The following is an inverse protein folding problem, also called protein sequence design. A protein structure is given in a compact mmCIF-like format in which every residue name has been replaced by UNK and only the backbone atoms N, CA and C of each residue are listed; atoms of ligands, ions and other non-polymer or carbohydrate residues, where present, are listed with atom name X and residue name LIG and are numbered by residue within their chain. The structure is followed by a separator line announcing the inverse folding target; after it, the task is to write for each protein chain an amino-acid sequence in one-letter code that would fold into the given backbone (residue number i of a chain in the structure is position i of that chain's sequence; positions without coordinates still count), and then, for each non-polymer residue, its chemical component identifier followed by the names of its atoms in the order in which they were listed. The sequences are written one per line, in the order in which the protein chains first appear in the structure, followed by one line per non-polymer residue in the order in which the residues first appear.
data_IF_101456723931
#
_entry.id   IF_101456723931
#
_cell.length_a   1.000
_cell.length_b   1.000
_cell.length_c   1.000
_cell.angle_alpha   90.00
_cell.angle_beta   90.00
_cell.angle_gamma   90.00
#
_symmetry.space_group_name_H-M   'P 1'
#
loop_
_entity.id
_entity.type
_entity.pdbx_description
1 polymer ?
#
# COMPACT_ATOMS: atom_id res chain seq x y z
N UNK A 1 -3.61 -27.02 -37.73
CA UNK A 1 -4.55 -26.02 -36.79
C UNK A 1 -4.88 -26.91 -35.24
N UNK A 2 -5.44 -28.13 -34.96
CA UNK A 2 -6.21 -29.37 -33.83
C UNK A 2 -4.83 -28.77 -32.88
N UNK A 3 -3.78 -29.43 -33.25
CA UNK A 3 -2.86 -29.33 -32.01
C UNK A 3 -2.91 -28.41 -31.58
N UNK A 4 -2.69 -26.45 -31.72
CA UNK A 4 -2.65 -25.36 -31.37
C UNK A 4 -4.09 -25.04 -30.47
N UNK A 5 -5.23 -25.65 -30.80
CA UNK A 5 -6.40 -25.64 -30.03
C UNK A 5 -6.21 -26.30 -28.85
N UNK A 6 -6.07 -27.58 -28.72
CA UNK A 6 -5.73 -28.20 -28.06
C UNK A 6 -4.45 -28.00 -26.66
N UNK A 7 -3.59 -27.45 -27.10
CA UNK A 7 -2.64 -26.73 -26.28
C UNK A 7 -3.59 -25.49 -25.39
N UNK A 8 -4.08 -24.26 -26.12
CA UNK A 8 -5.38 -23.22 -25.73
C UNK A 8 -5.95 -23.57 -24.59
N UNK A 9 -6.82 -25.35 -24.81
CA UNK A 9 -7.78 -25.74 -24.22
C UNK A 9 -6.90 -26.00 -22.72
N UNK A 10 -5.99 -26.46 -23.22
CA UNK A 10 -5.23 -27.77 -21.87
C UNK A 10 -4.33 -26.17 -21.11
N UNK A 11 -3.89 -25.08 -21.19
CA UNK A 11 -4.00 -23.57 -20.72
C UNK A 11 -4.90 -23.37 -20.29
N UNK A 12 -6.06 -23.11 -20.80
CA UNK A 12 -7.09 -22.66 -19.68
C UNK A 12 -7.90 -23.43 -18.69
N UNK A 13 -7.58 -24.96 -18.66
CA UNK A 13 -8.40 -25.75 -17.69
C UNK A 13 -7.00 -25.76 -16.41
N UNK A 14 -5.52 -25.38 -16.78
CA UNK A 14 -4.67 -25.30 -15.62
C UNK A 14 -5.67 -24.38 -14.94
N UNK A 15 -5.92 -23.16 -15.68
CA UNK A 15 -6.24 -21.82 -14.87
C UNK A 15 -7.48 -22.37 -13.66
N UNK A 16 -8.44 -23.01 -14.44
CA UNK A 16 -9.57 -23.81 -13.38
C UNK A 16 -9.17 -23.86 -12.20
N UNK A 17 -7.72 -24.90 -11.83
CA UNK A 17 -7.42 -25.75 -10.92
C UNK A 17 -6.63 -24.93 -9.43
N UNK A 18 -6.39 -23.02 -9.94
CA UNK A 18 -6.53 -22.23 -8.67
C UNK A 18 -7.91 -22.04 -7.70
N UNK A 19 -7.38 -23.15 -7.06
CA UNK A 19 -8.87 -23.23 -5.74
C UNK A 19 -8.10 -21.34 -5.34
N UNK A 20 -9.47 -20.81 -5.20
CA UNK A 20 -9.36 -19.36 -5.13
C UNK A 20 -9.80 -19.49 -3.13
N UNK A 21 -8.53 -19.60 -2.74
CA UNK A 21 -8.10 -19.82 -1.60
C UNK A 21 -8.74 -18.64 -0.66
N UNK A 22 -9.68 -18.87 0.37
CA UNK A 22 -10.70 -18.83 1.15
C UNK A 22 -10.03 -16.88 1.56
N UNK A 23 -11.04 -15.93 0.91
CA UNK A 23 -11.06 -14.91 1.39
C UNK A 23 -11.69 -14.57 2.37
N UNK A 24 -10.94 -14.19 3.62
CA UNK A 24 -11.42 -14.01 5.14
C UNK A 24 -12.20 -13.00 4.74
N UNK A 25 -13.21 -12.92 5.85
CA UNK A 25 -14.65 -11.68 5.39
C UNK A 25 -13.82 -10.43 6.05
N UNK A 26 -13.79 -9.66 4.97
CA UNK A 26 -13.04 -8.53 4.95
C UNK A 26 -14.08 -7.44 6.05
N UNK A 27 -13.68 -7.13 7.63
CA UNK A 27 -14.10 -6.19 8.01
C UNK A 27 -13.69 -5.43 8.16
N UNK A 28 -14.06 -3.96 8.13
CA UNK A 28 -14.20 -2.10 8.11
C UNK A 28 -12.67 -2.42 9.18
N UNK A 29 -11.67 -1.51 8.52
CA UNK A 29 -10.34 -1.58 9.06
C UNK A 29 -9.26 -2.45 8.87
N UNK A 30 -9.44 -3.99 8.60
CA UNK A 30 -8.44 -5.10 8.23
C UNK A 30 -8.07 -5.46 6.98
N UNK A 31 -8.18 -3.81 6.29
CA UNK A 31 -7.69 -4.10 5.10
C UNK A 31 -8.85 -4.06 4.09
N UNK A 32 -8.63 -4.14 2.44
CA UNK A 32 -9.47 -4.53 1.08
C UNK A 32 -9.60 -6.07 0.51
N UNK A 33 -8.17 -6.40 1.06
CA UNK A 33 -8.25 -8.28 0.99
C UNK A 33 -6.74 -8.34 2.40
N UNK A 34 -7.49 -9.16 3.01
CA UNK A 34 -6.38 -10.11 3.88
C UNK A 34 -6.28 -11.70 3.53
N UNK A 35 -5.49 -12.28 3.28
CA UNK A 35 -5.12 -13.43 2.67
C UNK A 35 -4.25 -14.22 4.19
N UNK A 36 -4.45 -14.94 4.21
CA UNK A 36 -3.23 -15.90 4.68
C UNK A 36 -3.35 -17.65 4.25
N UNK A 37 -2.05 -18.14 3.81
CA UNK A 37 -2.07 -19.08 3.46
C UNK A 37 -2.35 -20.52 4.25
N UNK A 38 -3.16 -21.55 3.95
CA UNK A 38 -3.45 -22.61 4.44
C UNK A 38 -2.28 -23.43 5.77
N UNK A 39 -1.36 -22.83 5.32
CA UNK A 39 0.27 -23.96 5.90
C UNK A 39 0.69 -22.69 6.58
N UNK A 40 -0.27 -21.52 6.31
CA UNK A 40 0.78 -20.17 7.87
C UNK A 40 2.08 -19.64 7.51
N UNK A 41 2.58 -20.42 5.88
CA UNK A 41 3.92 -19.71 5.61
C UNK A 41 3.76 -18.32 4.91
N UNK A 42 2.50 -17.71 4.63
CA UNK A 42 2.65 -16.46 3.57
C UNK A 42 1.31 -15.78 4.53
N UNK A 43 1.45 -14.56 4.21
CA UNK A 43 0.11 -13.76 4.71
C UNK A 43 0.41 -12.69 3.80
N UNK A 44 -0.70 -12.00 3.23
CA UNK A 44 -0.47 -10.42 2.48
C UNK A 44 -2.14 -10.11 3.28
N UNK A 45 -1.93 -8.63 3.48
CA UNK A 45 -3.08 -7.48 3.81
C UNK A 45 -2.61 -6.77 2.26
N UNK A 46 -3.62 -6.17 1.66
CA UNK A 46 -3.62 -5.14 0.35
C UNK A 46 -4.78 -4.22 1.32
N UNK A 47 -4.46 -2.72 1.63
CA UNK A 47 -5.13 -1.87 2.30
C UNK A 47 -4.98 -0.51 1.76
N UNK A 48 -5.39 -0.36 0.19
CA UNK A 48 -4.96 1.14 -0.52
C UNK A 48 -5.82 1.91 -0.04
N UNK A 49 -5.18 3.16 -0.02
CA UNK A 49 -5.68 4.60 0.58
C UNK A 49 -6.15 5.53 -0.19
N UNK A 50 -7.18 6.37 -0.86
CA UNK A 50 -7.21 7.28 -1.19
C UNK A 50 -7.47 8.38 -0.58
N UNK A 51 -7.31 9.64 -0.40
CA UNK A 51 -7.67 10.62 -0.14
C UNK A 51 -7.89 12.00 -1.11
N UNK A 52 -9.21 12.24 -1.69
CA UNK A 52 -9.51 13.26 -2.56
C UNK A 52 -9.74 14.64 -1.56
N UNK A 53 -9.21 15.91 -1.37
CA UNK A 53 -9.92 16.89 -1.33
C UNK A 53 -10.06 18.25 -2.11
N UNK A 54 -11.85 18.10 -1.67
CA UNK A 54 -12.11 19.77 -1.97
C UNK A 54 -11.80 20.58 -1.58
N UNK A 55 -11.88 21.95 -2.21
CA UNK A 55 -11.22 23.23 -1.96
C UNK A 55 -11.95 24.74 -2.58
N UNK A 56 -12.47 25.19 -1.79
CA UNK A 56 -13.42 26.71 -2.31
C UNK A 56 -13.07 27.73 -1.46
N UNK A 57 -12.43 28.46 -2.05
CA UNK A 57 -11.69 29.67 -1.60
C UNK A 57 -12.72 31.11 -1.96
N UNK A 58 -12.98 32.50 -1.47
CA UNK A 58 -13.62 33.31 -2.00
C UNK A 58 -12.18 34.71 -1.37
N UNK A 59 -12.03 35.01 -2.41
CA UNK A 59 -11.55 36.75 -1.78
C UNK A 59 -12.70 37.79 -1.52
N UNK A 60 -12.25 38.40 -0.49
CA UNK A 60 -13.46 39.78 0.14
C UNK A 60 -12.33 40.96 0.62
N UNK A 61 -12.66 42.01 -0.50
CA UNK A 61 -12.01 43.18 -0.45
C UNK A 61 -12.80 43.96 1.22
N UNK A 62 -13.90 43.42 1.25
CA UNK A 62 -14.05 44.47 2.41
C UNK A 62 -15.79 44.70 2.50
N UNK A 63 -15.96 45.03 1.57
CA UNK A 63 -17.56 45.33 0.16
C UNK A 63 -18.31 43.77 -0.35
N UNK A 64 -17.34 42.90 -1.06
CA UNK A 64 -17.82 42.20 -1.96
C UNK A 64 -17.24 40.92 -2.30
N UNK A 65 -17.68 40.14 -2.64
CA UNK A 65 -17.05 38.54 -2.47
C UNK A 65 -16.52 38.28 -4.20
N UNK A 66 -15.47 38.23 -4.57
CA UNK A 66 -14.65 37.68 -5.46
C UNK A 66 -15.69 35.97 -5.97
N UNK A 67 -15.57 35.66 -7.24
CA UNK A 67 -15.80 34.64 -7.52
C UNK A 67 -14.84 34.08 -7.09
N UNK A 68 -15.72 32.16 -6.72
CA UNK A 68 -15.35 31.40 -6.01
C UNK A 68 -14.28 30.67 -7.03
N UNK A 69 -13.52 30.22 -6.35
CA UNK A 69 -12.30 29.49 -6.78
C UNK A 69 -12.66 27.89 -6.02
N UNK A 70 -12.69 27.27 -6.96
CA UNK A 70 -13.04 25.61 -7.04
C UNK A 70 -11.67 24.84 -7.18
N UNK A 71 -10.98 23.75 -6.19
CA UNK A 71 -9.82 23.11 -6.39
C UNK A 71 -10.15 21.71 -5.70
N UNK A 72 -10.37 20.85 -6.97
CA UNK A 72 -10.16 19.23 -6.77
C UNK A 72 -8.62 18.46 -6.75
N UNK A 73 -7.71 18.10 -5.18
CA UNK A 73 -6.94 17.22 -5.55
C UNK A 73 -6.91 16.25 -4.96
N UNK A 74 -6.22 15.38 -5.70
CA UNK A 74 -5.49 13.47 -4.93
C UNK A 74 -4.60 14.04 -4.30
N UNK A 75 -5.20 14.49 -2.75
CA UNK A 75 -4.23 14.53 -1.78
C UNK A 75 -3.07 13.14 -1.05
N UNK A 76 -4.10 12.02 -1.47
CA UNK A 76 -3.01 11.01 -1.40
C UNK A 76 -3.61 9.83 -2.02
N UNK A 77 -3.01 8.85 -2.99
CA UNK A 77 -3.08 7.75 -3.28
C UNK A 77 -1.84 6.57 -3.24
N UNK A 78 -2.01 6.01 -2.10
CA UNK A 78 -1.04 4.86 -1.31
C UNK A 78 -1.82 3.32 -1.68
N UNK A 79 -1.47 2.73 -1.94
CA UNK A 79 -1.18 1.06 -2.05
C UNK A 79 -0.46 0.68 -0.83
N UNK A 80 -0.31 -0.50 0.18
CA UNK A 80 -0.06 -0.70 0.90
C UNK A 80 -0.08 -2.18 1.54
N UNK A 81 0.75 -3.12 1.35
CA UNK A 81 0.89 -4.57 1.51
C UNK A 81 1.67 -4.80 2.95
N UNK A 82 1.01 -5.17 4.29
CA UNK A 82 1.33 -5.99 4.85
C UNK A 82 1.57 -7.20 5.21
N UNK A 83 2.25 -7.85 5.96
CA UNK A 83 2.05 -9.73 5.73
C UNK A 83 3.34 -9.97 6.70
N UNK A 84 3.12 -11.62 5.99
CA UNK A 84 4.40 -12.44 7.00
C UNK A 84 5.22 -13.22 5.72
N UNK A 85 5.99 -13.99 6.02
CA UNK A 85 6.54 -14.73 4.98
C UNK A 85 7.13 -15.82 5.17
N UNK A 86 7.15 -17.14 5.24
CA UNK A 86 7.80 -18.08 5.56
C UNK A 86 7.39 -18.26 7.08
N UNK A 87 7.20 -17.85 7.82
CA UNK A 87 6.38 -17.80 9.39
C UNK A 87 6.49 -16.30 9.81
N UNK A 88 5.09 -16.56 10.69
CA UNK A 88 5.12 -14.47 11.68
C UNK A 88 6.21 -14.69 11.96
N UNK A 89 7.41 -14.50 11.85
CA UNK A 89 8.15 -14.10 12.94
C UNK A 89 9.14 -13.46 11.39
N UNK A 90 8.95 -13.43 10.35
CA UNK A 90 9.49 -12.60 9.22
C UNK A 90 8.27 -11.80 8.67
N UNK A 91 7.86 -10.72 9.36
CA UNK A 91 7.17 -9.38 8.59
C UNK A 91 7.47 -8.87 7.38
N UNK A 92 6.58 -8.34 6.70
CA UNK A 92 7.28 -7.44 5.76
C UNK A 92 5.97 -6.05 5.47
N UNK A 93 6.38 -4.93 5.12
CA UNK A 93 6.05 -3.78 4.92
C UNK A 93 6.23 -3.13 3.74
N UNK A 94 5.33 -3.08 2.46
CA UNK A 94 5.40 -2.49 1.56
C UNK A 94 4.09 -1.09 1.08
N UNK A 95 4.76 0.40 1.37
CA UNK A 95 3.74 1.18 0.79
C UNK A 95 4.34 2.03 0.01
N UNK A 96 3.59 2.20 -1.20
CA UNK A 96 3.66 2.93 -2.43
C UNK A 96 3.10 4.18 -2.67
N UNK A 97 3.48 5.41 -2.50
CA UNK A 97 3.23 6.55 -2.96
C UNK A 97 2.67 6.85 -4.38
N UNK A 98 1.42 7.02 -4.77
CA UNK A 98 1.15 7.49 -6.23
C UNK A 98 0.83 8.90 -6.30
N UNK A 99 0.32 9.89 -5.43
CA UNK A 99 0.10 11.29 -5.66
C UNK A 99 0.92 11.90 -5.69
N UNK A 100 0.84 12.89 -6.44
CA UNK A 100 1.62 14.07 -6.66
C UNK A 100 2.30 14.77 -5.17
N UNK A 101 1.81 14.20 -3.68
CA UNK A 101 2.04 15.16 -2.81
C UNK A 101 3.26 13.63 -1.84
N UNK A 102 2.73 12.75 -2.44
CA UNK A 102 3.39 11.70 -1.84
C UNK A 102 4.68 11.20 -2.12
N UNK A 103 4.77 11.61 -3.60
CA UNK A 103 5.80 11.46 -4.41
C UNK A 103 6.90 12.75 -3.93
N UNK A 104 8.22 12.45 -3.24
CA UNK A 104 8.55 13.59 -3.14
C UNK A 104 9.61 13.94 -4.25
N UNK A 105 10.29 14.93 -4.50
CA UNK A 105 10.75 15.65 -5.69
C UNK A 105 12.55 14.72 -5.85
N UNK A 106 13.30 14.38 -6.86
CA UNK A 106 14.13 13.71 -6.84
C UNK A 106 15.46 14.93 -6.54
N UNK A 107 16.31 14.32 -5.36
CA UNK A 107 17.68 15.31 -4.63
C UNK A 107 19.09 13.92 -5.00
N UNK A 108 19.93 14.41 -4.26
CA UNK A 108 21.07 13.95 -4.19
C UNK A 108 20.87 12.99 -3.61
N UNK A 109 20.21 12.97 -2.18
CA UNK A 109 20.22 11.61 -1.55
C UNK A 109 19.61 10.56 -2.16
N UNK A 110 18.73 10.82 -3.21
CA UNK A 110 18.28 9.29 -3.48
C UNK A 110 18.37 9.13 -5.19
N UNK A 111 19.45 9.85 -5.23
CA UNK A 111 20.54 9.53 -6.74
C UNK A 111 19.49 10.16 -7.94
N UNK A 112 18.93 11.76 -7.56
CA UNK A 112 18.13 12.19 -8.66
C UNK A 112 16.86 11.21 -8.89
N UNK A 113 16.26 10.27 -8.32
CA UNK A 113 15.23 9.35 -8.64
C UNK A 113 14.14 9.83 -7.63
N UNK A 114 12.60 10.08 -8.13
CA UNK A 114 11.69 10.64 -7.45
C UNK A 114 10.98 9.19 -6.01
N UNK A 115 10.83 9.56 -5.34
CA UNK A 115 10.43 8.45 -3.67
C UNK A 115 9.29 7.98 -4.61
N UNK A 116 8.45 6.65 -4.80
CA UNK A 116 7.45 6.33 -4.73
C UNK A 116 7.42 5.48 -3.38
N UNK A 117 8.09 4.92 -3.19
CA UNK A 117 8.42 3.93 -1.85
C UNK A 117 8.30 4.59 -0.94
N UNK A 118 7.27 4.67 -0.23
CA UNK A 118 7.47 5.37 1.01
C UNK A 118 7.71 4.41 2.41
N UNK A 119 7.25 3.36 2.45
CA UNK A 119 7.90 1.98 3.33
C UNK A 119 8.25 1.09 2.02
N UNK A 120 9.38 0.30 2.64
CA UNK A 120 9.74 -1.07 2.50
C UNK A 120 10.64 -1.59 3.03
N UNK A 121 9.92 -2.21 4.16
CA UNK A 121 11.26 -2.87 5.58
C UNK A 121 10.43 -4.27 5.62
N UNK A 122 11.42 -5.27 5.43
CA UNK A 122 11.79 -6.80 6.35
C UNK A 122 11.66 -6.62 7.73
N UNK A 123 11.16 -7.13 8.87
CA UNK A 123 11.12 -7.01 10.15
C UNK A 123 11.37 -8.36 10.64
N UNK A 124 12.42 -8.86 11.14
CA UNK A 124 12.56 -10.11 11.63
C UNK A 124 12.68 -10.59 13.27
N UNK A 125 11.90 -11.31 13.98
CA UNK A 125 11.73 -11.44 15.27
C UNK A 125 12.93 -12.64 15.30
N UNK A 126 13.76 -12.26 15.84
CA UNK A 126 14.97 -13.49 15.80
C UNK A 126 15.12 -14.28 17.50
N UNK A 127 14.77 -13.52 18.33
CA UNK A 127 14.62 -13.69 19.66
C UNK A 127 13.77 -13.48 20.55
N UNK A 128 13.02 -14.10 21.31
CA UNK A 128 11.91 -13.26 22.19
C UNK A 128 11.41 -11.91 21.81
N UNK A 129 11.63 -10.51 22.75
CA UNK A 129 11.42 -9.28 22.24
C UNK A 129 12.50 -8.51 21.38
N UNK A 130 13.82 -9.50 20.76
CA UNK A 130 13.99 -8.51 19.65
C UNK A 130 13.88 -9.10 18.63
N UNK A 131 13.87 -7.75 17.55
CA UNK A 131 12.72 -7.61 16.30
C UNK A 131 14.29 -6.73 15.46
N UNK A 132 14.47 -7.24 14.11
CA UNK A 132 15.73 -6.52 13.66
C UNK A 132 15.15 -6.28 12.35
N UNK A 133 15.22 -4.90 11.92
CA UNK A 133 14.38 -4.26 10.89
C UNK A 133 15.22 -3.57 9.70
N UNK A 134 15.47 -4.74 8.42
CA UNK A 134 16.03 -4.31 7.37
C UNK A 134 15.28 -3.33 6.13
N UNK A 135 16.01 -2.42 5.61
CA UNK A 135 15.13 -1.88 4.42
C UNK A 135 14.62 -0.32 4.87
N UNK A 136 13.67 0.59 4.21
CA UNK A 136 13.64 1.69 4.44
C UNK A 136 12.16 2.06 5.16
N UNK A 137 11.79 2.82 6.48
CA UNK A 137 10.81 2.62 6.93
C UNK A 137 10.52 4.14 7.68
N UNK A 138 9.85 4.50 8.10
CA UNK A 138 9.87 5.80 9.44
C UNK A 138 10.55 5.25 10.19
N UNK A 139 11.08 5.82 11.08
CA UNK A 139 11.80 5.18 12.63
C UNK A 139 10.98 5.77 13.55
N UNK A 140 11.20 4.41 14.21
CA UNK A 140 10.04 4.42 15.75
C UNK A 140 10.70 5.55 16.75
N UNK A 141 11.15 6.55 16.38
CA UNK A 141 11.68 7.52 17.54
C UNK A 141 10.54 8.37 18.09
N UNK A 142 9.21 8.50 17.20
CA UNK A 142 8.41 9.59 18.35
C UNK A 142 7.16 8.95 18.18
N UNK A 143 5.94 8.67 19.00
CA UNK A 143 5.31 8.16 18.86
C UNK A 143 4.03 9.27 17.85
N UNK A 144 4.26 10.42 17.60
CA UNK A 144 3.20 11.18 16.51
C UNK A 144 3.77 10.58 15.37
N UNK A 145 4.90 10.10 14.85
CA UNK A 145 5.25 9.73 13.56
C UNK A 145 4.98 8.02 13.35
N UNK A 146 4.83 7.32 14.05
CA UNK A 146 4.09 5.75 14.32
C UNK A 146 3.02 5.65 14.27
N UNK A 147 2.40 6.61 14.95
CA UNK A 147 0.82 6.50 14.86
C UNK A 147 0.16 6.81 13.43
N UNK A 148 -0.71 5.90 12.93
CA UNK A 148 -0.74 6.02 11.72
C UNK A 148 -2.12 7.20 11.26
N UNK A 149 -1.85 8.27 10.81
CA UNK A 149 -2.74 9.04 9.97
C UNK A 149 -3.61 8.38 9.63
N UNK A 150 -4.45 7.36 10.37
CA UNK A 150 -5.48 7.05 9.73
C UNK A 150 -7.04 7.80 9.48
#
# INVERSE_FOLDING_TARGET
MKLKITIVAVLLLAITSLNAQEISDTSFGKGLINFVAKDSSFSVKFAPRFQVRSMSSWDHNGNQYGSPDHNFIVRRARLKFDGFAYSPKLKYKLELGLSNRDISGANEFNRNTPRYILDAVIMWNFSGNWELWAGQTKLPGNVERVVSSA
#
